data_IF_147819696630
#
_entry.id   IF_147819696630
#
_cell.length_a   1.000
_cell.length_b   1.000
_cell.length_c   1.000
_cell.angle_alpha   90.00
_cell.angle_beta   90.00
_cell.angle_gamma   90.00
#
_symmetry.space_group_name_H-M   'P 1'
#
loop_
_entity.id
_entity.type
_entity.pdbx_description
1 polymer ?
#
# COMPACT_ATOMS: atom_id res chain seq x y z
N UNK A 1 -1.79 -24.07 20.30
CA UNK A 1 -2.33 -23.07 19.41
C UNK A 1 -2.20 -22.19 19.47
N UNK A 2 -1.88 -20.73 18.65
CA UNK A 2 -1.14 -20.06 18.74
C UNK A 2 -2.94 -19.10 18.56
N UNK A 3 -2.67 -17.90 19.85
CA UNK A 3 -3.68 -16.99 19.92
C UNK A 3 -4.58 -16.46 18.47
N UNK A 4 -5.89 -16.66 18.54
CA UNK A 4 -6.44 -16.45 17.50
C UNK A 4 -6.60 -14.67 17.76
N UNK A 5 -6.07 -14.13 16.45
CA UNK A 5 -5.83 -12.35 15.87
C UNK A 5 -7.15 -11.92 16.59
N UNK A 6 -6.83 -11.34 17.71
CA UNK A 6 -8.61 -10.51 18.03
C UNK A 6 -8.27 -9.36 17.44
N UNK A 7 -8.97 -9.01 16.20
CA UNK A 7 -8.58 -7.59 16.38
C UNK A 7 -9.80 -6.87 16.46
N UNK A 8 -9.66 -6.11 17.16
CA UNK A 8 -10.77 -5.16 18.19
C UNK A 8 -11.66 -4.42 17.13
N UNK A 9 -13.24 -4.56 17.15
CA UNK A 9 -14.18 -3.87 16.15
C UNK A 9 -14.04 -2.41 16.41
N UNK A 10 -13.72 -0.99 15.40
CA UNK A 10 -13.50 -0.25 15.09
C UNK A 10 -14.48 0.76 15.70
N UNK A 11 -14.95 1.75 16.24
CA UNK A 11 -16.35 2.73 16.22
C UNK A 11 -16.14 3.10 14.85
N UNK A 12 -17.82 3.40 14.47
CA UNK A 12 -18.92 3.77 13.76
C UNK A 12 -18.42 5.51 13.45
N UNK A 13 -17.60 5.98 12.77
CA UNK A 13 -17.68 7.63 12.41
C UNK A 13 -18.05 7.88 11.03
N UNK A 14 -18.13 8.98 10.84
CA UNK A 14 -18.76 10.32 9.64
C UNK A 14 -19.42 8.85 8.59
N UNK A 15 -20.86 8.99 8.34
CA UNK A 15 -21.36 8.28 7.13
C UNK A 15 -21.71 9.89 6.42
N UNK A 16 -21.18 8.78 4.97
CA UNK A 16 -21.22 9.84 3.63
C UNK A 16 -23.31 9.81 3.53
N UNK A 17 -23.93 10.79 3.40
CA UNK A 17 -25.11 10.54 3.28
C UNK A 17 -25.26 11.20 2.24
N UNK A 18 -26.06 11.24 0.71
CA UNK A 18 -26.32 11.21 -0.38
C UNK A 18 -25.58 11.25 -1.59
N UNK A 19 -25.59 10.57 -2.61
CA UNK A 19 -25.20 10.58 -4.09
C UNK A 19 -24.01 10.06 -4.39
N UNK A 20 -23.81 9.79 -5.33
CA UNK A 20 -22.64 9.39 -6.48
C UNK A 20 -21.36 9.12 -5.68
N UNK A 21 -21.01 7.36 -5.33
CA UNK A 21 -19.85 7.07 -4.75
C UNK A 21 -18.44 8.19 -4.86
N UNK A 22 -18.48 8.03 -4.20
CA UNK A 22 -16.74 8.43 -3.43
C UNK A 22 -15.82 7.49 -3.98
N UNK A 23 -14.94 7.14 -4.69
CA UNK A 23 -14.08 6.01 -4.16
C UNK A 23 -12.96 5.70 -3.38
N UNK A 24 -13.30 4.12 -2.52
CA UNK A 24 -12.70 4.41 -1.87
C UNK A 24 -11.49 4.37 -1.74
N UNK A 25 -10.84 4.79 -0.63
CA UNK A 25 -9.33 4.57 -0.84
C UNK A 25 -8.19 3.08 -1.15
N UNK A 26 -7.55 3.10 -1.68
CA UNK A 26 -6.52 1.60 -1.49
C UNK A 26 -5.49 1.60 -1.36
N UNK A 27 -4.91 0.89 -0.25
CA UNK A 27 -4.08 0.38 -0.37
C UNK A 27 -3.21 -0.82 -0.95
N UNK A 28 -2.26 -0.81 -1.90
CA UNK A 28 -1.59 -1.73 -2.91
C UNK A 28 -0.63 -1.73 -2.19
N UNK A 29 -0.57 -3.56 -1.85
CA UNK A 29 0.50 -4.10 -1.45
C UNK A 29 1.22 -4.82 -2.58
N UNK A 30 2.51 -4.11 -2.95
CA UNK A 30 3.51 -4.92 -4.14
C UNK A 30 4.46 -5.49 -3.61
N UNK A 31 4.54 -6.58 -3.63
CA UNK A 31 6.30 -7.41 -3.13
C UNK A 31 6.19 -9.13 -3.65
N UNK A 32 7.16 -9.31 -2.82
CA UNK A 32 7.44 -10.75 -3.08
C UNK A 32 6.15 -11.98 -2.41
N UNK A 33 7.14 -13.09 -2.41
CA UNK A 33 6.05 -14.44 -1.74
C UNK A 33 5.61 -13.94 -0.20
N UNK A 34 6.29 -12.79 0.38
CA UNK A 34 6.45 -12.84 1.96
C UNK A 34 4.48 -12.09 1.59
N UNK A 35 4.54 -10.55 0.51
CA UNK A 35 3.54 -10.00 0.44
C UNK A 35 2.40 -11.01 -0.29
N UNK A 36 2.50 -12.13 -0.99
CA UNK A 36 1.63 -13.05 -1.38
C UNK A 36 1.15 -13.57 -0.49
N UNK A 37 1.67 -14.18 0.12
CA UNK A 37 1.95 -15.09 1.66
C UNK A 37 0.42 -14.30 2.57
N UNK A 38 0.98 -12.84 2.42
CA UNK A 38 0.07 -12.23 3.16
C UNK A 38 -1.56 -12.55 3.64
N UNK A 39 -1.97 -12.68 2.49
CA UNK A 39 -3.32 -13.40 2.36
C UNK A 39 -3.67 -15.01 1.83
N UNK A 40 -2.96 -15.38 2.07
CA UNK A 40 -3.18 -16.99 2.14
C UNK A 40 -3.58 -17.38 3.48
N UNK A 41 -3.83 -16.79 4.66
CA UNK A 41 -4.96 -17.03 5.99
C UNK A 41 -5.22 -16.08 6.98
N UNK A 42 -6.15 -16.15 7.66
CA UNK A 42 -7.02 -15.59 8.11
C UNK A 42 -6.20 -14.71 9.15
N UNK A 43 -4.81 -15.36 9.55
CA UNK A 43 -3.51 -14.36 9.90
C UNK A 43 -2.87 -13.68 9.30
N UNK A 44 -3.17 -14.00 8.10
CA UNK A 44 -1.99 -13.14 7.24
C UNK A 44 -1.71 -11.35 7.24
N UNK A 45 -1.11 -10.85 7.45
CA UNK A 45 -0.82 -9.47 7.46
C UNK A 45 -1.54 -8.82 6.44
N UNK A 46 -1.68 -9.05 5.41
CA UNK A 46 -2.88 -8.09 4.34
C UNK A 46 -4.32 -8.48 4.66
N UNK A 47 -4.97 -9.97 5.10
CA UNK A 47 -5.77 -10.54 5.05
C UNK A 47 -6.19 -9.61 6.89
N UNK A 48 -5.39 -9.01 7.58
CA UNK A 48 -5.87 -8.49 9.37
C UNK A 48 -5.73 -7.33 8.44
N UNK A 49 -5.23 -6.11 7.40
CA UNK A 49 -5.67 -5.08 7.03
C UNK A 49 -6.90 -4.95 6.64
N UNK A 50 -7.22 -5.77 5.68
CA UNK A 50 -8.24 -6.05 5.10
C UNK A 50 -9.45 -5.85 6.10
N UNK A 51 -9.46 -6.51 7.08
CA UNK A 51 -10.26 -6.85 8.54
C UNK A 51 -10.52 -5.65 9.05
N UNK A 52 -9.23 -5.09 9.60
CA UNK A 52 -8.98 -3.69 10.21
C UNK A 52 -9.98 -2.76 9.89
N UNK A 53 -9.49 -2.57 7.88
CA UNK A 53 -10.01 -1.25 7.10
C UNK A 53 -11.46 -1.78 6.04
N UNK A 54 -12.51 -2.43 7.12
CA UNK A 54 -13.48 -3.12 6.54
C UNK A 54 -14.76 -1.58 6.37
N UNK A 55 -15.02 -1.83 4.94
CA UNK A 55 -16.03 -0.62 4.61
C UNK A 55 -15.25 0.74 4.16
N UNK A 56 -13.75 0.92 4.89
CA UNK A 56 -13.13 2.38 5.20
C UNK A 56 -12.10 2.14 3.41
N UNK A 57 -11.46 0.83 3.94
CA UNK A 57 -10.35 1.38 2.49
C UNK A 57 -10.24 -0.39 1.95
N UNK A 58 -9.74 -0.22 0.89
CA UNK A 58 -9.68 -1.48 0.12
C UNK A 58 -7.88 -2.14 0.20
N UNK A 59 -7.75 -3.30 0.44
CA UNK A 59 -6.35 -3.72 0.90
C UNK A 59 -6.35 -4.36 -1.10
N UNK A 60 -5.39 -4.06 -1.69
CA UNK A 60 -5.14 -5.24 -3.03
C UNK A 60 -3.74 -5.87 -2.53
N UNK A 61 -3.73 -7.00 -2.36
CA UNK A 61 -2.33 -7.83 -2.49
C UNK A 61 -2.31 -7.67 -4.37
N UNK A 62 -0.20 -7.61 -4.39
CA UNK A 62 0.16 -7.51 -5.50
C UNK A 62 1.33 -7.99 -4.99
N UNK A 63 1.77 -9.51 -4.68
CA UNK A 63 2.70 -10.16 -3.83
C UNK A 63 2.93 -10.99 -5.09
N UNK A 64 4.08 -11.49 -5.39
CA UNK A 64 4.44 -11.95 -6.20
C UNK A 64 5.66 -13.05 -5.81
N UNK A 65 5.34 -14.55 -5.65
CA UNK A 65 6.65 -15.51 -4.70
C UNK A 65 7.71 -15.29 -6.05
N UNK A 66 8.72 -15.50 -5.26
CA UNK A 66 10.18 -15.64 -5.80
C UNK A 66 10.71 -14.13 -6.53
N UNK A 67 10.13 -13.06 -6.73
CA UNK A 67 10.13 -11.73 -7.31
C UNK A 67 11.75 -11.07 -6.46
N UNK A 68 12.46 -10.45 -7.12
CA UNK A 68 13.34 -9.67 -6.78
C UNK A 68 12.89 -8.14 -7.20
N UNK A 69 13.43 -7.33 -6.72
CA UNK A 69 13.04 -5.53 -7.56
C UNK A 69 13.35 -5.50 -9.27
N UNK A 70 14.57 -6.11 -9.35
CA UNK A 70 13.96 -6.18 -10.73
C UNK A 70 12.97 -6.46 -11.77
N UNK A 71 12.31 -7.10 -11.08
CA UNK A 71 11.48 -8.25 -11.64
C UNK A 71 10.01 -7.59 -11.07
N UNK A 72 10.07 -7.09 -10.26
CA UNK A 72 8.94 -6.14 -9.80
C UNK A 72 8.69 -5.00 -10.35
N UNK A 73 9.96 -4.18 -10.81
CA UNK A 73 9.85 -3.08 -11.63
C UNK A 73 9.37 -3.11 -12.93
N UNK A 74 9.86 -3.96 -13.77
CA UNK A 74 9.47 -4.41 -14.75
C UNK A 74 8.07 -4.89 -14.65
N UNK A 75 7.45 -5.15 -13.69
CA UNK A 75 5.56 -5.69 -13.57
C UNK A 75 4.97 -4.15 -13.31
N UNK A 76 5.84 -3.53 -12.47
CA UNK A 76 5.32 -1.94 -12.12
C UNK A 76 3.66 -1.51 -13.14
N UNK A 77 4.72 -1.38 -14.29
CA UNK A 77 3.61 -0.66 -15.22
C UNK A 77 2.30 -1.05 -15.51
N UNK A 78 2.42 -2.29 -15.23
CA UNK A 78 0.93 -3.23 -15.39
C UNK A 78 -0.08 -3.36 -14.05
N UNK A 79 0.27 -3.52 -13.25
CA UNK A 79 -0.22 -3.26 -11.89
C UNK A 79 -0.54 -1.79 -11.67
N UNK A 80 -0.12 -0.67 -12.23
CA UNK A 80 -0.58 0.88 -12.26
C UNK A 80 -1.85 0.68 -13.28
N UNK A 81 -1.64 -0.04 -14.52
CA UNK A 81 -1.79 0.69 -15.60
C UNK A 81 -3.75 -0.30 -14.96
N UNK A 82 -3.54 -1.35 -14.75
CA UNK A 82 -4.51 -2.26 -13.76
C UNK A 82 -5.53 -1.26 -13.06
N UNK A 83 -4.61 -0.49 -11.95
CA UNK A 83 -5.32 0.11 -10.55
C UNK A 83 -5.63 1.34 -11.07
N UNK A 84 -4.70 2.21 -11.90
CA UNK A 84 -5.20 3.59 -12.02
C UNK A 84 -5.61 3.91 -13.34
N UNK A 85 -5.15 2.97 -14.51
CA UNK A 85 -6.08 3.47 -15.77
C UNK A 85 -4.55 3.57 -16.21
N UNK A 86 -4.56 3.53 -17.75
CA UNK A 86 -3.44 3.96 -18.74
C UNK A 86 -3.78 5.11 -19.12
N UNK A 87 -2.72 5.80 -19.79
CA UNK A 87 -2.74 7.06 -20.54
C UNK A 87 -3.66 6.86 -21.46
N UNK A 88 -4.94 7.82 -21.49
CA UNK A 88 -5.64 7.34 -22.59
C UNK A 88 -5.03 7.65 -23.94
N UNK A 89 -4.94 6.35 -24.80
CA UNK A 89 -5.33 6.81 -26.35
C UNK A 89 -6.20 7.55 -26.18
N UNK A 90 -6.61 8.75 -26.93
CA UNK A 90 -7.47 9.30 -27.79
C UNK A 90 -8.57 8.15 -28.49
N UNK A 91 -9.36 8.63 -28.47
CA UNK A 91 -10.50 7.50 -29.24
C UNK A 91 -10.58 8.61 -30.28
N UNK A 92 -9.83 8.38 -31.13
CA UNK A 92 -9.99 8.95 -32.74
C UNK A 92 -11.11 7.88 -33.23
N UNK A 93 -12.32 9.18 -33.60
CA UNK A 93 -13.23 8.90 -34.85
C UNK A 93 -14.32 7.99 -34.66
N UNK A 94 -15.20 8.36 -34.10
CA UNK A 94 -16.76 8.88 -34.81
C UNK A 94 -17.43 9.99 -34.72
N UNK A 95 -16.80 10.14 -35.30
CA UNK A 95 -17.99 12.11 -35.93
C UNK A 95 -19.08 11.09 -36.55
N UNK A 96 -20.29 11.57 -35.83
CA UNK A 96 -21.32 11.04 -36.81
C UNK A 96 -23.06 12.08 -36.22
N UNK A 97 -23.34 12.84 -37.13
CA UNK A 97 -24.48 12.88 -37.33
C UNK A 97 -25.32 13.86 -36.18
N UNK A 98 -25.58 15.27 -36.65
CA UNK A 98 -26.72 16.02 -35.95
C UNK A 98 -28.42 15.78 -36.06
N UNK A 99 -28.70 16.45 -35.01
CA UNK A 99 -29.86 16.69 -34.43
C UNK A 99 -30.90 17.74 -33.75
N UNK A 100 -31.05 18.51 -34.08
CA UNK A 100 -32.15 19.49 -33.70
C UNK A 100 -32.64 19.83 -32.37
N UNK A 101 -32.10 21.07 -32.30
CA UNK A 101 -33.05 22.11 -30.93
C UNK A 101 -34.27 21.75 -30.22
N UNK A 102 -34.82 21.49 -29.19
CA UNK A 102 -35.87 22.13 -28.83
C UNK A 102 -35.53 22.75 -27.34
N UNK A 103 -35.97 23.92 -27.45
CA UNK A 103 -36.00 24.56 -26.54
C UNK A 103 -37.59 24.45 -25.87
N UNK A 104 -37.40 23.62 -24.36
CA UNK A 104 -38.16 24.02 -23.43
C UNK A 104 -37.83 24.39 -22.11
N UNK A 105 -38.57 25.76 -21.81
CA UNK A 105 -38.02 26.33 -20.69
C UNK A 105 -38.41 25.69 -19.18
N UNK A 106 -38.19 25.20 -17.97
CA UNK A 106 -38.68 25.29 -16.81
C UNK A 106 -37.04 25.55 -16.00
N UNK A 107 -37.71 26.80 -15.61
CA UNK A 107 -36.58 27.50 -14.26
C UNK A 107 -36.92 26.49 -13.54
N UNK A 108 -35.91 25.41 -12.81
CA UNK A 108 -36.08 25.29 -11.63
C UNK A 108 -34.94 26.02 -10.69
N UNK A 109 -35.24 26.39 -10.08
CA UNK A 109 -34.89 27.14 -9.13
C UNK A 109 -33.90 26.59 -8.13
N UNK A 110 -32.31 26.49 -8.74
CA UNK A 110 -31.31 25.72 -7.88
C UNK A 110 -30.86 26.66 -6.83
N UNK A 111 -31.33 25.77 -5.28
CA UNK A 111 -30.41 26.52 -3.97
C UNK A 111 -29.39 26.26 -4.35
N UNK A 112 -28.61 27.23 -4.12
CA UNK A 112 -27.02 27.35 -4.29
C UNK A 112 -26.67 27.09 -3.29
N UNK A 113 -26.29 25.81 -2.40
CA UNK A 113 -25.82 25.51 -1.62
C UNK A 113 -24.42 24.89 -2.23
N UNK A 114 -23.25 25.85 -1.87
CA UNK A 114 -21.61 25.98 -2.06
C UNK A 114 -21.37 24.11 -1.76
N UNK A 115 -21.44 23.28 -2.19
CA UNK A 115 -20.86 22.61 -2.64
C UNK A 115 -19.36 22.60 -2.29
N UNK A 116 -18.38 23.40 -1.82
CA UNK A 116 -17.02 23.18 -2.27
C UNK A 116 -16.64 21.96 -1.48
N UNK A 117 -16.08 20.56 -2.38
CA UNK A 117 -15.74 19.49 -1.98
C UNK A 117 -14.68 19.52 -1.10
N UNK A 118 -15.36 19.21 0.44
CA UNK A 118 -13.88 19.37 1.62
C UNK A 118 -13.10 18.16 1.13
N UNK A 119 -11.72 19.20 0.83
CA UNK A 119 -10.45 18.69 0.75
C UNK A 119 -10.21 17.23 1.29
N UNK A 120 -10.22 16.03 0.66
CA UNK A 120 -9.64 15.00 0.91
C UNK A 120 -8.34 15.06 2.02
N UNK A 121 -8.25 15.06 3.39
CA UNK A 121 -6.99 14.88 4.08
C UNK A 121 -6.15 13.47 4.17
N UNK A 122 -6.70 12.62 2.67
CA UNK A 122 -6.19 11.03 2.89
C UNK A 122 -5.65 11.02 1.42
N UNK A 123 -4.44 9.77 0.96
CA UNK A 123 -4.13 9.63 -0.06
C UNK A 123 -5.60 8.53 -0.54
N UNK A 124 -5.91 9.15 -2.17
CA UNK A 124 -6.90 7.86 -3.00
C UNK A 124 -6.38 6.73 -3.43
N UNK A 125 -5.05 6.57 -3.43
CA UNK A 125 -4.07 5.57 -3.74
C UNK A 125 -2.93 5.73 -2.93
N UNK A 126 -2.49 4.68 -1.90
CA UNK A 126 -1.39 4.40 -1.37
C UNK A 126 -0.70 3.04 -1.83
N UNK A 127 0.98 2.70 -1.75
CA UNK A 127 1.39 1.52 -2.13
C UNK A 127 2.26 1.48 -1.40
N UNK A 128 2.69 0.18 -0.77
CA UNK A 128 3.62 -0.27 -0.12
C UNK A 128 4.44 -1.23 -0.74
N UNK A 129 5.56 -0.89 -1.18
CA UNK A 129 6.54 -1.76 -1.94
C UNK A 129 7.76 -2.33 -0.91
N UNK A 130 7.56 -4.04 -0.83
CA UNK A 130 8.00 -4.73 -0.15
C UNK A 130 8.81 -5.60 -1.07
N UNK A 131 10.60 -4.89 -1.64
CA UNK A 131 11.61 -6.33 -1.78
C UNK A 131 12.69 -6.46 -1.12
N UNK A 132 13.15 -6.90 -1.23
CA UNK A 132 15.02 -7.33 -0.66
C UNK A 132 15.26 -8.44 -0.55
N UNK A 133 14.09 -9.51 0.36
CA UNK A 133 14.17 -10.43 1.01
C UNK A 133 15.37 -11.81 -0.13
N UNK A 134 14.51 -11.38 -1.61
CA UNK A 134 15.16 -12.43 -2.76
C UNK A 134 16.51 -11.55 -3.15
N UNK A 135 16.13 -10.31 -3.44
CA UNK A 135 17.62 -9.15 -4.13
C UNK A 135 18.50 -9.64 -3.31
N UNK A 136 18.49 -9.97 -1.38
CA UNK A 136 19.54 -10.33 -0.96
C UNK A 136 20.40 -11.78 -0.66
N UNK A 137 19.45 -12.76 -1.71
CA UNK A 137 20.58 -13.88 -2.01
C UNK A 137 21.48 -13.23 -2.37
N UNK A 138 22.60 -14.67 -1.67
CA UNK A 138 24.29 -14.81 -1.80
C UNK A 138 24.86 -15.09 -3.40
N UNK A 139 25.58 -13.85 -3.86
CA UNK A 139 25.80 -13.85 -5.50
C UNK A 139 26.41 -15.61 -5.87
N UNK A 140 26.81 -16.21 -5.10
CA UNK A 140 27.66 -17.70 -5.28
C UNK A 140 26.58 -18.78 -4.46
N UNK A 141 25.40 -18.24 -3.80
CA UNK A 141 24.44 -19.29 -2.99
C UNK A 141 23.31 -20.26 -4.01
N UNK A 142 22.70 -20.92 -3.21
CA UNK A 142 21.95 -22.01 -3.78
C UNK A 142 20.76 -21.31 -4.62
N UNK A 143 20.43 -19.81 -4.68
CA UNK A 143 19.22 -19.27 -4.79
C UNK A 143 19.63 -17.41 -5.85
N UNK A 144 20.69 -17.92 -6.07
CA UNK A 144 21.95 -16.74 -6.81
C UNK A 144 21.02 -16.23 -7.66
N UNK A 145 20.23 -16.73 -8.39
CA UNK A 145 19.52 -16.43 -9.61
C UNK A 145 18.68 -15.25 -9.55
N UNK A 146 18.37 -15.37 -8.10
CA UNK A 146 17.20 -13.59 -7.56
C UNK A 146 18.22 -12.65 -6.79
N UNK A 147 19.24 -12.67 -7.21
CA UNK A 147 20.24 -11.42 -6.38
C UNK A 147 19.79 -10.57 -6.92
N UNK A 148 20.28 -9.45 -6.51
CA UNK A 148 19.76 -7.80 -7.32
C UNK A 148 21.49 -7.29 -6.62
N UNK A 149 21.99 -6.20 -6.95
CA UNK A 149 23.03 -5.85 -6.72
C UNK A 149 22.59 -4.90 -5.33
N UNK A 150 23.33 -4.49 -4.41
CA UNK A 150 22.93 -3.72 -3.63
C UNK A 150 22.38 -1.64 -4.30
N UNK A 151 23.44 -1.52 -5.11
CA UNK A 151 23.49 -0.63 -6.07
C UNK A 151 21.90 -0.13 -7.12
N UNK A 152 21.65 -1.70 -7.37
CA UNK A 152 20.90 -1.66 -9.05
C UNK A 152 19.38 -2.07 -7.87
N UNK A 153 19.18 -2.93 -6.76
CA UNK A 153 18.53 -2.57 -5.53
C UNK A 153 17.47 -1.19 -5.38
N UNK A 154 19.05 -0.22 -4.75
CA UNK A 154 18.17 1.03 -4.43
C UNK A 154 17.99 1.61 -5.83
N UNK A 155 18.38 1.83 -6.89
CA UNK A 155 18.11 2.52 -8.10
C UNK A 155 16.99 1.89 -8.89
N UNK A 156 16.37 0.59 -8.52
CA UNK A 156 14.93 0.07 -8.37
C UNK A 156 13.89 0.70 -7.36
N UNK A 157 14.02 0.67 -6.60
CA UNK A 157 13.29 1.51 -5.33
C UNK A 157 12.92 2.60 -5.17
N UNK A 158 13.53 3.60 -6.14
CA UNK A 158 13.85 4.74 -6.70
C UNK A 158 12.89 5.13 -8.21
N UNK A 159 13.23 4.29 -8.92
CA UNK A 159 12.62 3.69 -10.21
C UNK A 159 10.92 3.81 -9.94
N UNK A 160 10.92 3.05 -9.04
CA UNK A 160 9.36 2.16 -8.44
C UNK A 160 8.73 3.41 -7.97
N UNK A 161 8.97 4.37 -7.36
CA UNK A 161 8.53 5.46 -6.49
C UNK A 161 8.29 6.63 -7.73
N UNK A 162 9.33 6.94 -7.85
CA UNK A 162 9.38 8.20 -9.09
C UNK A 162 8.44 7.67 -10.32
N UNK A 163 7.71 6.28 -10.62
CA UNK A 163 6.61 5.77 -12.14
C UNK A 163 5.34 5.94 -10.89
N UNK A 164 5.52 5.60 -9.53
CA UNK A 164 3.84 5.91 -8.80
C UNK A 164 3.66 7.31 -8.79
N UNK A 165 4.20 7.89 -8.68
CA UNK A 165 4.45 9.49 -8.06
C UNK A 165 4.30 9.87 -9.47
N UNK A 166 4.27 9.82 -10.66
CA UNK A 166 4.29 10.15 -12.03
C UNK A 166 3.06 9.60 -12.69
N UNK A 167 3.01 8.65 -12.57
CA UNK A 167 1.69 7.91 -13.24
C UNK A 167 0.46 8.20 -13.54
N UNK A 168 -0.17 8.61 -14.74
CA UNK A 168 0.14 8.12 -15.92
C UNK A 168 0.83 9.35 -16.77
N UNK A 169 2.02 9.74 -16.21
CA UNK A 169 2.81 11.03 -17.07
C UNK A 169 3.74 10.68 -17.60
N UNK A 170 4.27 9.44 -17.73
CA UNK A 170 5.60 9.16 -18.27
C UNK A 170 5.26 7.97 -19.33
N UNK A 171 4.66 8.32 -20.20
CA UNK A 171 4.87 7.42 -21.44
C UNK A 171 5.25 8.90 -22.25
N UNK A 172 6.62 8.65 -22.96
CA UNK A 172 6.98 9.30 -23.87
C UNK A 172 6.53 9.18 -25.36
N UNK A 173 5.52 9.29 -25.48
CA UNK A 173 4.14 8.93 -26.76
C UNK A 173 3.79 10.29 -26.43
N UNK A 174 3.65 11.51 -25.89
CA UNK A 174 3.17 13.08 -25.96
C UNK A 174 4.16 14.19 -26.06
N UNK A 175 4.96 13.61 -27.38
CA UNK A 175 5.23 14.81 -28.34
C UNK A 175 4.43 14.92 -29.38
N UNK A 176 3.49 15.46 -29.52
CA UNK A 176 2.88 15.82 -30.63
C UNK A 176 1.46 16.23 -29.84
N UNK A 177 1.25 17.29 -29.59
CA UNK A 177 -0.13 18.54 -29.93
C UNK A 177 0.19 19.80 -29.00
N UNK A 178 0.15 20.82 -29.15
CA UNK A 178 -0.13 21.89 -28.73
C UNK A 178 -1.35 22.20 -28.41
N UNK A 179 -1.96 21.93 -27.42
CA UNK A 179 -3.70 22.53 -27.41
C UNK A 179 -3.90 22.69 -25.85
N UNK A 180 -3.87 24.21 -25.61
CA UNK A 180 -4.10 25.25 -24.79
C UNK A 180 -5.42 25.08 -24.00
N UNK A 181 -5.56 23.47 -23.49
CA UNK A 181 -6.91 23.49 -22.95
C UNK A 181 -6.22 23.68 -21.37
N UNK A 182 -7.46 23.64 -20.48
CA UNK A 182 -7.24 24.51 -19.06
C UNK A 182 -6.88 23.09 -18.29
N UNK A 183 -6.01 22.78 -17.98
CA UNK A 183 -5.87 21.48 -16.81
C UNK A 183 -6.70 21.60 -15.67
N UNK A 184 -7.58 20.85 -15.59
CA UNK A 184 -7.95 20.42 -14.49
C UNK A 184 -6.51 19.70 -13.78
N UNK A 185 -6.28 20.45 -12.80
CA UNK A 185 -4.92 19.67 -12.07
C UNK A 185 -5.95 18.03 -11.27
N UNK A 186 -6.00 16.98 -12.31
CA UNK A 186 -6.08 15.63 -11.60
C UNK A 186 -4.96 15.06 -11.68
N UNK A 187 -4.12 15.57 -11.11
CA UNK A 187 -2.95 14.74 -10.36
C UNK A 187 -3.32 13.81 -9.33
N UNK A 188 -3.27 12.24 -9.65
CA UNK A 188 -4.26 11.69 -8.61
C UNK A 188 -3.46 11.78 -7.40
N UNK A 189 -4.58 11.32 -6.19
CA UNK A 189 -3.77 11.96 -4.63
C UNK A 189 -3.00 10.59 -4.34
N UNK A 190 -1.88 10.67 -4.52
CA UNK A 190 -0.97 8.68 -4.04
C UNK A 190 -0.08 9.16 -3.61
N UNK A 191 0.23 8.50 -2.47
CA UNK A 191 0.90 7.98 -1.48
C UNK A 191 1.98 6.48 -1.26
N UNK A 192 3.14 6.53 -1.02
CA UNK A 192 4.14 5.67 -1.29
C UNK A 192 4.96 5.16 0.20
N UNK A 193 4.82 4.05 0.21
CA UNK A 193 5.76 4.21 1.49
C UNK A 193 6.74 2.35 1.11
N UNK A 194 7.53 1.93 1.92
CA UNK A 194 8.53 1.01 1.94
C UNK A 194 8.33 0.43 2.89
N UNK A 195 8.66 -1.45 2.92
CA UNK A 195 9.02 -2.19 3.50
C UNK A 195 10.97 -2.91 3.57
N UNK A 196 11.33 -2.56 4.56
CA UNK A 196 12.71 -3.35 4.40
C UNK A 196 12.34 -4.84 4.64
N UNK A 197 12.95 -5.68 3.26
CA UNK A 197 13.27 -6.91 3.54
C UNK A 197 13.30 -7.36 5.31
N UNK A 198 12.69 -8.54 5.62
CA UNK A 198 12.70 -9.01 7.24
C UNK A 198 14.10 -9.71 7.61
N UNK A 199 14.22 -9.69 8.33
CA UNK A 199 15.51 -10.40 8.89
C UNK A 199 15.10 -12.14 8.29
N UNK A 200 16.22 -12.81 7.97
CA UNK A 200 16.50 -14.14 8.00
C UNK A 200 17.11 -15.24 9.00
N UNK A 201 16.72 -16.60 8.94
CA UNK A 201 17.36 -17.19 10.21
C UNK A 201 18.47 -17.61 8.97
N UNK A 202 19.95 -16.98 9.41
CA UNK A 202 21.54 -17.18 7.96
C UNK A 202 21.91 -19.35 8.86
N UNK A 203 21.40 -19.61 9.99
CA UNK A 203 21.67 -21.12 10.07
C UNK A 203 20.84 -21.76 9.35
N UNK A 204 19.52 -21.59 9.20
CA UNK A 204 18.81 -22.14 8.12
C UNK A 204 19.15 -22.22 6.41
N UNK A 205 19.08 -20.68 6.24
CA UNK A 205 19.26 -20.20 4.66
C UNK A 205 21.01 -20.31 4.29
N UNK A 206 21.71 -20.60 5.42
CA UNK A 206 23.01 -20.03 5.10
C UNK A 206 23.56 -20.31 3.26
N UNK A 207 23.07 -21.50 2.92
CA UNK A 207 23.34 -21.75 1.18
C UNK A 207 22.66 -20.75 0.37
N UNK A 208 22.19 -20.15 1.04
CA UNK A 208 21.25 -18.87 0.30
C UNK A 208 21.31 -17.12 1.01
N UNK A 209 21.33 -17.37 1.94
CA UNK A 209 20.95 -15.99 2.62
C UNK A 209 22.43 -15.95 4.02
N UNK A 210 22.45 -14.69 4.44
CA UNK A 210 23.12 -14.05 5.17
C UNK A 210 22.40 -12.93 5.47
N UNK A 211 22.06 -12.73 7.27
CA UNK A 211 20.95 -12.18 7.90
C UNK A 211 22.34 -10.52 8.07
N UNK A 212 23.42 -10.88 8.81
CA UNK A 212 23.74 -9.92 9.36
C UNK A 212 24.87 -9.16 8.35
N UNK A 213 25.21 -10.29 7.94
CA UNK A 213 26.04 -9.19 6.98
C UNK A 213 25.72 -9.14 5.08
N UNK A 214 24.29 -9.49 4.64
CA UNK A 214 24.19 -9.44 3.61
C UNK A 214 22.44 -8.75 3.72
N UNK A 215 21.78 -9.49 4.14
CA UNK A 215 20.32 -8.73 4.35
C UNK A 215 20.02 -7.30 5.06
N UNK A 216 21.02 -7.33 6.20
CA UNK A 216 20.79 -6.19 6.83
C UNK A 216 21.32 -4.44 6.16
N UNK A 217 22.14 -4.87 4.70
CA UNK A 217 22.79 -4.10 4.03
C UNK A 217 21.39 -3.67 3.29
N UNK A 218 20.95 -4.62 2.00
CA UNK A 218 19.39 -3.76 1.50
C UNK A 218 18.21 -3.42 2.42
N UNK A 219 18.00 -3.70 3.79
CA UNK A 219 17.37 -3.05 4.73
C UNK A 219 17.88 -1.74 5.06
N UNK A 220 19.21 -1.49 5.54
CA UNK A 220 19.89 0.17 5.90
C UNK A 220 19.71 0.74 3.96
N UNK A 221 19.76 0.30 3.07
CA UNK A 221 19.65 0.76 1.93
C UNK A 221 18.39 0.90 1.20
N UNK A 222 17.38 0.45 2.17
CA UNK A 222 15.81 0.70 2.04
C UNK A 222 15.77 2.04 2.71
N UNK A 223 15.92 2.12 4.14
CA UNK A 223 15.81 2.77 5.12
C UNK A 223 16.43 4.24 4.45
N UNK A 224 17.78 4.03 3.21
CA UNK A 224 18.46 5.25 3.15
C UNK A 224 17.43 5.65 2.25
N UNK A 225 17.09 5.07 0.97
CA UNK A 225 16.13 5.63 -0.09
C UNK A 225 14.89 6.14 0.35
N UNK A 226 14.20 5.80 1.69
CA UNK A 226 13.22 6.52 1.73
C UNK A 226 13.24 7.87 2.18
N UNK A 227 14.54 7.76 3.47
CA UNK A 227 14.59 8.94 4.38
C UNK A 227 14.77 10.45 3.03
N UNK A 228 15.44 9.75 1.42
CA UNK A 228 16.27 10.47 0.68
C UNK A 228 14.98 11.15 -0.27
N UNK A 229 13.88 10.28 -0.55
CA UNK A 229 13.21 10.48 -1.33
C UNK A 229 11.75 10.94 -0.33
N UNK A 230 12.00 10.84 0.29
CA UNK A 230 10.58 10.96 1.76
C UNK A 230 9.52 10.40 1.76
N UNK A 231 9.90 9.11 1.75
CA UNK A 231 8.55 8.46 1.17
C UNK A 231 8.94 7.49 3.37
N UNK A 232 7.63 6.84 3.87
CA UNK A 232 7.82 6.08 5.00
C UNK A 232 8.24 5.00 4.82
N UNK A 233 9.11 4.40 5.64
CA UNK A 233 9.64 2.85 5.84
C UNK A 233 9.34 2.52 6.73
N UNK A 234 8.92 0.90 6.84
CA UNK A 234 9.14 0.11 7.78
C UNK A 234 10.22 -0.75 8.03
N UNK A 235 10.62 -0.36 9.21
CA UNK A 235 12.09 -0.87 9.50
C UNK A 235 11.11 -2.43 9.83
N UNK A 236 11.19 -3.42 9.19
CA UNK A 236 11.07 -5.23 9.41
C UNK A 236 12.35 -5.73 9.79
N UNK A 237 13.15 -5.77 9.34
CA UNK A 237 14.57 -6.08 10.20
C UNK A 237 14.76 -5.86 11.17
N UNK A 238 14.44 -4.80 11.74
CA UNK A 238 15.00 -4.58 12.90
C UNK A 238 13.78 -4.84 13.95
N UNK A 239 12.84 -4.47 13.40
CA UNK A 239 10.98 -4.33 14.01
C UNK A 239 11.00 -5.75 14.19
N UNK A 240 11.25 -7.00 13.84
CA UNK A 240 11.04 -8.52 13.99
C UNK A 240 12.33 -8.59 15.08
N UNK A 241 13.30 -8.43 15.33
CA UNK A 241 14.60 -8.90 15.83
C UNK A 241 14.70 -8.21 17.50
N UNK A 242 13.64 -7.14 17.64
CA UNK A 242 13.61 -6.57 18.45
C UNK A 242 12.11 -7.35 19.40
N UNK A 243 12.56 -8.00 20.90
CA UNK A 243 12.14 -8.31 21.71
C UNK A 243 10.80 -7.04 21.86
N UNK A 244 9.73 -7.14 21.99
CA UNK A 244 8.31 -6.72 22.82
C UNK A 244 7.40 -7.02 23.59
N UNK A 245 7.49 -6.75 24.71
CA UNK A 245 6.36 -7.77 26.28
C UNK A 245 4.88 -7.46 25.30
N UNK A 246 4.30 -8.09 26.24
CA UNK A 246 2.70 -7.73 26.03
C UNK A 246 2.14 -6.34 26.39
N UNK A 247 2.88 -5.22 26.78
CA UNK A 247 2.52 -3.81 26.55
C UNK A 247 3.31 -3.62 25.47
N UNK A 248 3.65 -4.04 24.39
CA UNK A 248 4.27 -3.48 23.23
C UNK A 248 5.58 -2.57 23.46
N UNK A 249 6.44 -2.70 24.53
CA UNK A 249 7.87 -2.00 24.94
C UNK A 249 9.13 -2.69 24.58
N UNK A 250 10.06 -2.38 24.20
CA UNK A 250 11.22 -3.14 23.80
C UNK A 250 11.74 -4.22 24.94
N UNK A 251 11.90 -4.98 25.39
CA UNK A 251 12.71 -5.48 26.38
C UNK A 251 14.16 -5.75 25.92
N UNK A 252 14.44 -4.61 26.54
CA UNK A 252 16.21 -4.51 26.47
C UNK A 252 17.42 -5.73 26.73
N UNK A 253 16.56 -6.96 27.19
CA UNK A 253 17.77 -7.71 27.97
C UNK A 253 17.79 -8.89 26.67
N UNK A 254 17.40 -8.93 25.37
CA UNK A 254 17.38 -10.41 24.81
C UNK A 254 17.47 -10.04 23.40
N UNK A 255 18.80 -9.82 22.78
CA UNK A 255 19.32 -9.37 21.50
C UNK A 255 18.99 -11.13 20.74
N UNK A 256 19.29 -12.10 21.91
CA UNK A 256 18.94 -13.18 21.41
C UNK A 256 17.68 -13.71 21.67
N UNK A 257 16.56 -13.04 21.32
CA UNK A 257 15.55 -13.58 21.09
C UNK A 257 14.77 -14.63 20.47
N UNK A 258 13.57 -15.38 20.76
CA UNK A 258 13.26 -16.33 19.80
C UNK A 258 12.48 -15.59 18.89
N UNK A 259 12.87 -15.10 18.03
CA UNK A 259 12.08 -13.93 16.91
C UNK A 259 12.52 -15.26 15.94
N UNK A 260 13.52 -16.01 15.38
CA UNK A 260 13.58 -16.74 14.38
C UNK A 260 12.37 -17.77 14.76
N UNK A 261 12.29 -18.49 15.43
CA UNK A 261 11.53 -19.18 15.85
C UNK A 261 10.04 -19.41 15.95
N UNK A 262 9.57 -17.62 16.33
CA UNK A 262 8.69 -17.86 16.63
C UNK A 262 7.93 -16.46 15.38
N UNK A 263 8.91 -16.10 14.39
CA UNK A 263 8.69 -15.03 13.17
C UNK A 263 8.64 -15.57 12.10
N UNK A 264 9.33 -16.91 11.80
CA UNK A 264 10.42 -17.22 10.75
C UNK A 264 9.66 -19.15 10.64
N UNK A 265 8.88 -19.71 9.86
CA UNK A 265 8.51 -20.58 9.35
C UNK A 265 9.70 -21.72 8.93
N UNK A 266 10.53 -21.23 7.67
CA UNK A 266 11.41 -21.47 7.11
C UNK A 266 12.76 -21.14 7.41
N UNK A 267 12.62 -20.26 8.05
CA UNK A 267 14.37 -19.57 8.00
C UNK A 267 13.82 -17.70 7.01
N UNK A 268 12.84 -17.54 6.42
CA UNK A 268 12.32 -16.45 5.26
C UNK A 268 11.27 -16.33 5.81
N UNK A 269 9.95 -16.47 5.40
CA UNK A 269 8.58 -17.10 5.07
C UNK A 269 8.25 -16.83 6.67
N UNK A 270 7.11 -15.64 6.85
CA UNK A 270 6.17 -15.27 7.78
C UNK A 270 5.68 -16.51 8.74
N UNK A 271 5.35 -17.03 9.59
CA UNK A 271 4.75 -17.79 10.47
C UNK A 271 3.80 -16.81 10.87
N UNK A 272 2.94 -17.14 11.61
CA UNK A 272 1.40 -16.41 11.74
C UNK A 272 1.97 -15.64 12.64
N UNK A 273 2.74 -15.58 13.83
CA UNK A 273 3.35 -14.42 14.59
C UNK A 273 4.60 -13.29 14.18
N UNK A 274 5.03 -13.97 12.94
CA UNK A 274 5.61 -13.20 11.85
C UNK A 274 4.80 -12.43 11.21
N UNK A 275 3.33 -12.43 11.00
CA UNK A 275 2.62 -12.28 9.80
C UNK A 275 1.81 -10.83 11.14
N UNK A 276 1.65 -11.21 12.40
CA UNK A 276 0.64 -10.40 13.18
C UNK A 276 2.35 -9.39 13.66
N UNK A 277 3.33 -9.27 13.87
CA UNK A 277 4.40 -8.37 13.98
C UNK A 277 4.51 -7.13 13.21
N UNK A 278 4.45 -8.24 11.76
CA UNK A 278 4.72 -6.99 10.18
C UNK A 278 3.29 -6.42 10.30
N UNK A 279 2.02 -7.07 10.52
CA UNK A 279 0.89 -6.11 10.82
C UNK A 279 0.91 -5.22 11.83
N UNK A 280 1.27 -5.12 12.88
CA UNK A 280 1.60 -4.00 13.44
C UNK A 280 2.62 -2.94 13.61
N UNK A 281 3.31 -3.09 12.86
CA UNK A 281 4.72 -2.44 12.31
C UNK A 281 3.60 -1.32 11.34
N UNK A 282 3.13 -1.95 10.20
CA UNK A 282 2.40 -1.37 9.13
C UNK A 282 1.19 -0.60 9.63
N UNK A 283 0.55 -1.08 10.72
CA UNK A 283 -0.50 -0.22 10.99
C UNK A 283 -0.27 1.04 11.80
N UNK A 284 1.29 0.70 12.89
CA UNK A 284 1.63 2.04 12.89
C UNK A 284 2.42 3.34 12.36
N UNK A 285 2.17 2.85 11.25
CA UNK A 285 3.51 3.72 9.90
C UNK A 285 2.09 4.22 9.21
N UNK A 286 0.67 3.19 9.22
CA UNK A 286 -0.38 3.72 8.93
C UNK A 286 -1.17 4.81 9.48
N UNK A 287 -1.14 4.77 10.56
CA UNK A 287 -1.72 5.42 11.74
C UNK A 287 -0.92 6.70 11.84
N UNK A 288 0.28 6.98 12.11
CA UNK A 288 0.92 8.19 12.14
C UNK A 288 0.81 9.38 11.00
N UNK A 289 0.35 10.59 11.14
CA UNK A 289 0.09 11.41 10.00
C UNK A 289 1.79 11.70 9.69
N UNK A 290 1.56 12.29 8.37
CA UNK A 290 2.91 13.23 8.24
C UNK A 290 3.12 15.02 8.91
N UNK A 291 3.67 14.62 9.56
CA UNK A 291 4.05 15.83 10.86
C UNK A 291 6.01 15.99 10.72
N UNK A 292 6.04 17.43 11.00
CA UNK A 292 7.90 17.45 10.96
C UNK A 292 8.91 16.50 11.63
N UNK A 293 8.03 15.14 11.84
CA UNK A 293 9.46 14.42 12.78
C UNK A 293 9.09 13.03 12.09
N UNK A 294 7.46 13.00 11.80
CA UNK A 294 7.31 11.55 11.35
C UNK A 294 6.74 11.44 10.41
N UNK A 295 7.08 10.48 9.18
CA UNK A 295 6.70 9.82 7.77
C UNK A 295 5.52 8.90 8.52
N UNK A 296 4.33 9.38 8.07
CA UNK A 296 3.06 8.15 7.71
C UNK A 296 2.40 8.47 6.89
N UNK A 297 1.15 7.55 6.50
CA UNK A 297 0.66 7.71 5.23
C UNK A 297 -1.07 8.38 6.16
N UNK A 298 -1.39 8.69 7.30
CA UNK A 298 -2.30 9.18 7.75
C UNK A 298 -3.77 8.65 7.34
N UNK A 299 -3.23 7.25 7.08
CA UNK A 299 -4.90 6.06 7.35
C UNK A 299 -4.80 5.88 8.50
N UNK A 300 -5.31 6.80 9.87
CA UNK A 300 -5.92 5.74 10.95
C UNK A 300 -7.61 5.85 10.13
N UNK A 301 -7.74 4.12 10.99
CA UNK A 301 -8.89 4.11 10.64
C UNK A 301 -10.10 4.54 11.57
N UNK A 302 -9.53 5.15 12.55
CA UNK A 302 -10.74 6.21 12.89
C UNK A 302 -10.81 7.42 12.70
N UNK A 303 -10.27 7.63 11.23
CA UNK A 303 -10.37 8.97 10.55
C UNK A 303 -10.81 9.07 9.15
N UNK A 304 -10.56 8.10 8.63
CA UNK A 304 -11.67 7.29 7.06
C UNK A 304 -12.99 7.08 7.37
N UNK A 305 -13.24 7.62 6.13
CA UNK A 305 -15.02 7.70 6.06
C UNK A 305 -15.16 6.18 6.02
N UNK A 306 -16.63 5.77 6.61
CA UNK A 306 -17.23 4.44 6.70
C UNK A 306 -18.58 4.48 5.21
N UNK A 307 -18.12 3.53 4.81
CA UNK A 307 -18.99 3.90 3.57
C UNK A 307 -20.43 2.62 4.05
N UNK A 308 -21.72 3.73 3.47
CA UNK A 308 -22.50 3.09 3.84
C UNK A 308 -23.13 3.32 5.02
N UNK A 309 -24.46 3.76 5.60
CA UNK A 309 -25.23 3.98 6.72
C UNK A 309 -24.69 2.56 7.67
N UNK A 310 -24.99 2.73 8.88
CA UNK A 310 -24.96 1.53 10.04
C UNK A 310 -26.41 0.98 10.03
N UNK A 311 -26.52 -0.20 10.01
CA UNK A 311 -28.20 -0.42 9.52
C UNK A 311 -28.91 -0.18 10.68
N UNK A 312 -28.60 0.23 12.26
CA UNK A 312 -29.43 1.22 13.31
C UNK A 312 -29.81 2.81 12.23
N UNK A 313 -28.96 3.31 11.27
CA UNK A 313 -29.83 4.04 10.87
C UNK A 313 -30.53 4.50 9.47
N UNK A 314 -30.75 2.65 9.03
CA UNK A 314 -31.72 2.62 8.13
C UNK A 314 -33.32 2.46 8.76
N UNK A 315 -33.52 3.21 7.95
CA UNK A 315 -35.64 2.96 8.37
C UNK A 315 -35.72 2.15 7.15
N UNK A 316 -36.43 0.96 7.80
CA UNK A 316 -37.15 -0.61 7.56
C UNK A 316 -38.31 -0.11 6.66
N UNK A 317 -38.64 0.83 6.66
CA UNK A 317 -40.15 1.61 5.59
C UNK A 317 -39.82 2.15 4.42
N UNK A 318 -38.64 2.96 4.52
CA UNK A 318 -38.03 4.28 3.70
C UNK A 318 -36.31 3.63 3.70
N UNK A 319 -36.22 2.83 3.31
CA UNK A 319 -34.44 2.26 3.17
C UNK A 319 -33.89 2.87 2.08
N UNK A 320 -34.60 3.21 1.39
CA UNK A 320 -34.15 4.00 0.01
C UNK A 320 -33.84 5.31 0.05
N UNK A 321 -33.98 6.29 1.30
CA UNK A 321 -33.67 7.35 1.78
C UNK A 321 -31.96 7.59 2.42
N UNK A 322 -31.92 6.39 2.62
CA UNK A 322 -30.25 6.13 3.47
C UNK A 322 -29.12 6.10 2.18
N UNK A 323 -29.82 5.52 1.11
CA UNK A 323 -28.74 5.42 0.23
C UNK A 323 -28.65 6.61 -1.17
#
# INVERSE_FOLDING_TARGET
MPPAITIPPVPSQLYIHHTTLQPRPKLILIGDSITEQGSASANGWATSLSIRYSRRLDVLNRGMNGYNSRWGLACLPLILEEILGGASESSAGICGGGGAVYDDGIEVERQSQSNTPRQQSYPQFSFIIGFGANDSCLIDGAHSRHHVSLEEYSSNLQSMIQMIRSWPSNSDYNNCTNDNRNSIDTTMNVAVALLTPPPCDTEVQKASRDNENVTKLYAQECLRVGRELGVPVVDLWNGMQVLIDESGKEENDKKDGRWKEDYLSDGVHLTSLGNFRLYQLVVEMLDQTIDDDALGLGLEVTKLPRQYPDHSLVDSKHYEQAF
#
